data_IF_064722296525
#
_entry.id   IF_064722296525
#
_cell.length_a   1.000
_cell.length_b   1.000
_cell.length_c   1.000
_cell.angle_alpha   90.00
_cell.angle_beta   90.00
_cell.angle_gamma   90.00
#
_symmetry.space_group_name_H-M   'P 1'
#
loop_
_entity.id
_entity.type
_entity.pdbx_description
1 polymer ?
#
# COMPACT_ATOMS: atom_id res chain seq x y z
N UNK A 1 12.38 17.40 -1.79
CA UNK A 1 11.26 16.31 -1.67
C UNK A 1 11.47 14.57 -1.75
N UNK A 2 10.82 14.36 -0.93
CA UNK A 2 11.05 12.66 -0.63
C UNK A 2 10.38 11.82 -1.61
N UNK A 3 9.70 12.51 -2.54
CA UNK A 3 8.75 12.01 -4.03
C UNK A 3 9.70 10.94 -4.32
N UNK A 4 9.38 9.31 -4.46
CA UNK A 4 10.20 8.78 -5.54
C UNK A 4 9.50 8.68 -6.88
N UNK A 5 10.04 8.65 -7.45
CA UNK A 5 9.98 8.57 -9.36
C UNK A 5 9.20 6.90 -9.41
N UNK A 6 9.77 6.09 -9.52
CA UNK A 6 9.05 4.93 -9.22
C UNK A 6 8.93 4.02 -7.73
N UNK A 7 7.90 3.25 -7.64
CA UNK A 7 7.67 2.70 -6.62
C UNK A 7 7.26 1.15 -6.65
N UNK A 8 7.52 0.05 -6.41
CA UNK A 8 7.53 -1.45 -6.57
C UNK A 8 7.18 -2.40 -5.85
N UNK A 9 5.97 -2.71 -5.36
CA UNK A 9 5.49 -3.23 -4.63
C UNK A 9 5.34 -5.02 -4.84
N UNK A 10 6.17 -6.03 -4.07
CA UNK A 10 6.72 -6.97 -4.69
C UNK A 10 6.51 -8.11 -3.46
N UNK A 11 5.33 -8.96 -3.95
CA UNK A 11 5.05 -10.33 -2.32
C UNK A 11 5.86 -11.23 -3.22
N UNK A 12 6.31 -12.19 -1.93
CA UNK A 12 7.34 -12.97 -1.47
C UNK A 12 6.34 -14.18 -1.44
N UNK A 13 5.61 -15.19 -1.92
CA UNK A 13 5.07 -16.65 -1.53
C UNK A 13 5.66 -16.99 -0.54
N UNK A 14 4.96 -18.53 0.59
CA UNK A 14 5.80 -19.14 1.53
C UNK A 14 6.49 -19.84 0.62
N UNK A 15 7.72 -20.94 1.59
CA UNK A 15 8.70 -21.93 0.33
C UNK A 15 9.50 -20.94 -0.44
N UNK A 16 9.75 -19.66 0.05
CA UNK A 16 11.09 -19.11 -0.88
C UNK A 16 12.46 -18.63 0.42
N UNK A 17 13.20 -18.12 -0.29
CA UNK A 17 14.30 -17.78 0.77
C UNK A 17 13.84 -16.71 1.28
N UNK A 18 13.34 -15.92 0.93
CA UNK A 18 12.74 -14.83 1.60
C UNK A 18 11.77 -14.65 2.25
N UNK A 19 11.58 -14.02 3.44
CA UNK A 19 10.49 -13.94 4.23
C UNK A 19 9.28 -14.00 3.41
N UNK A 20 7.97 -14.58 4.18
CA UNK A 20 7.27 -14.07 2.67
C UNK A 20 6.40 -12.96 3.47
N UNK A 21 5.60 -12.34 2.81
CA UNK A 21 4.88 -10.92 2.30
C UNK A 21 5.38 -10.07 1.53
N UNK A 22 5.14 -8.91 1.88
CA UNK A 22 5.35 -7.58 0.97
C UNK A 22 6.69 -6.84 0.92
N UNK A 23 7.56 -6.60 -0.15
CA UNK A 23 8.27 -5.77 0.42
C UNK A 23 8.33 -4.56 -0.97
N UNK A 24 8.51 -3.33 -0.26
CA UNK A 24 8.40 -2.06 -1.67
C UNK A 24 10.19 -1.21 -1.59
N UNK A 25 10.39 -1.33 -2.75
CA UNK A 25 11.44 -1.09 -3.27
C UNK A 25 10.89 0.56 -4.15
N UNK A 26 12.13 1.54 -3.97
CA UNK A 26 12.05 2.70 -4.78
C UNK A 26 12.78 3.07 -6.22
N UNK A 27 12.71 2.24 -6.67
CA UNK A 27 12.98 1.53 -8.44
C UNK A 27 12.09 1.08 -9.21
N UNK A 28 12.11 0.98 -10.78
CA UNK A 28 11.72 0.42 -11.70
C UNK A 28 11.53 -1.30 -11.57
N UNK A 29 11.09 -1.97 -12.21
CA UNK A 29 10.91 -3.42 -11.77
C UNK A 29 12.20 -4.01 -12.68
N UNK A 30 13.27 -3.60 -12.98
CA UNK A 30 14.13 -4.34 -13.85
C UNK A 30 14.94 -5.34 -12.86
N UNK A 31 14.96 -6.51 -13.60
CA UNK A 31 15.75 -7.53 -13.12
C UNK A 31 16.98 -7.77 -12.50
N UNK A 32 17.54 -6.51 -12.77
CA UNK A 32 18.91 -6.62 -12.15
C UNK A 32 19.23 -5.70 -11.00
N UNK A 33 18.06 -4.87 -10.94
CA UNK A 33 18.09 -3.53 -10.14
C UNK A 33 17.43 -4.40 -8.88
N UNK A 34 16.57 -5.00 -8.77
CA UNK A 34 15.96 -5.35 -7.47
C UNK A 34 16.67 -6.53 -6.78
N UNK A 35 17.50 -7.50 -7.57
CA UNK A 35 17.85 -8.73 -6.51
C UNK A 35 18.91 -7.90 -5.94
N UNK A 36 19.67 -7.35 -6.03
CA UNK A 36 20.81 -6.93 -4.87
C UNK A 36 20.32 -5.70 -3.99
N UNK A 37 19.42 -5.38 -4.42
CA UNK A 37 19.24 -4.00 -3.18
C UNK A 37 18.12 -4.14 -1.79
N UNK A 38 18.27 -3.43 -1.07
CA UNK A 38 17.50 -3.61 -0.02
C UNK A 38 16.14 -3.24 -0.06
N UNK A 39 14.91 -3.90 0.60
CA UNK A 39 13.60 -3.20 0.45
C UNK A 39 13.80 -1.60 1.12
N UNK A 40 12.69 -1.33 0.31
CA UNK A 40 12.79 0.35 1.74
C UNK A 40 12.06 -0.22 2.91
N UNK A 41 10.72 -0.83 2.75
CA UNK A 41 10.26 -1.27 3.70
C UNK A 41 9.63 -2.79 3.83
N UNK A 42 9.54 -3.96 4.51
CA UNK A 42 8.92 -5.05 4.54
C UNK A 42 7.57 -5.29 5.42
N UNK A 43 6.31 -5.88 4.96
CA UNK A 43 5.15 -5.98 5.26
C UNK A 43 4.43 -6.99 5.39
N UNK A 44 3.87 -7.99 6.01
CA UNK A 44 2.97 -8.82 5.20
C UNK A 44 2.06 -8.43 4.68
N UNK A 45 1.06 -6.99 4.99
CA UNK A 45 -0.11 -6.99 4.59
C UNK A 45 0.48 -5.46 3.29
N UNK A 46 -0.15 -5.02 2.32
CA UNK A 46 -0.27 -4.12 1.23
C UNK A 46 -0.63 -3.41 1.42
N UNK A 47 -1.80 -3.26 2.12
CA UNK A 47 -2.22 -1.76 2.69
C UNK A 47 -1.51 -1.13 4.16
N UNK A 48 -0.86 -1.47 4.45
CA UNK A 48 0.38 -0.95 5.42
C UNK A 48 1.49 -0.24 4.90
N UNK A 49 1.96 -1.12 3.51
CA UNK A 49 3.11 -0.80 2.77
C UNK A 49 2.66 1.00 2.32
N UNK A 50 1.72 0.45 1.61
CA UNK A 50 1.01 1.83 0.51
C UNK A 50 0.45 3.21 1.95
N UNK A 51 -0.10 2.99 2.86
CA UNK A 51 0.17 3.69 4.05
C UNK A 51 1.23 4.57 4.62
N UNK A 52 1.97 3.38 4.38
CA UNK A 52 3.66 3.93 5.28
C UNK A 52 4.43 4.62 4.00
N UNK A 53 4.41 4.36 3.02
CA UNK A 53 4.82 5.17 1.85
C UNK A 53 4.40 6.16 1.24
N UNK A 54 2.89 6.70 1.30
CA UNK A 54 1.70 7.85 1.61
C UNK A 54 2.43 8.60 2.81
N UNK A 55 2.06 8.23 4.09
CA UNK A 55 2.33 8.75 4.81
C UNK A 55 4.15 9.69 5.35
N UNK A 56 4.84 8.93 4.60
CA UNK A 56 6.73 9.53 4.56
C UNK A 56 6.66 9.95 3.46
N UNK A 57 5.95 10.47 2.58
CA UNK A 57 6.00 11.73 1.15
C UNK A 57 6.52 10.83 0.03
N UNK A 58 7.22 9.41 -0.07
CA UNK A 58 7.22 8.79 -1.07
C UNK A 58 6.42 8.94 -2.16
N UNK A 59 4.76 8.45 -1.52
CA UNK A 59 3.89 8.47 -2.99
C UNK A 59 3.48 9.65 -3.51
N UNK A 60 3.38 10.04 -4.44
CA UNK A 60 2.85 11.21 -4.78
C UNK A 60 1.72 10.88 -6.35
N UNK A 61 1.34 11.31 -6.74
CA UNK A 61 0.43 11.10 -8.03
C UNK A 61 1.11 11.19 -9.22
N UNK A 62 2.39 11.59 -8.92
CA UNK A 62 3.41 11.67 -10.03
C UNK A 62 4.28 9.88 -9.85
N UNK A 63 4.07 9.69 -9.07
CA UNK A 63 4.73 8.67 -8.50
C UNK A 63 4.41 7.04 -9.49
N UNK A 64 5.08 6.62 -10.37
CA UNK A 64 4.75 5.37 -11.10
C UNK A 64 4.64 4.14 -10.30
N UNK A 65 3.44 3.35 -9.95
CA UNK A 65 3.59 2.43 -8.83
C UNK A 65 3.69 0.81 -9.91
N UNK A 66 4.17 -0.05 -9.95
CA UNK A 66 4.84 -1.14 -10.03
C UNK A 66 4.12 -2.10 -9.45
N UNK A 67 3.94 -3.38 -9.56
CA UNK A 67 3.45 -4.55 -8.28
C UNK A 67 3.47 -5.89 -9.26
N UNK A 68 4.04 -6.76 -8.04
CA UNK A 68 4.64 -7.99 -9.09
C UNK A 68 4.26 -9.31 -7.03
N UNK A 69 2.79 -10.11 -7.71
CA UNK A 69 2.08 -10.77 -6.65
C UNK A 69 1.39 -11.87 -7.40
N UNK A 70 1.74 -12.23 -8.40
CA UNK A 70 0.83 -13.14 -8.56
C UNK A 70 -0.72 -12.76 -9.38
N UNK A 71 -1.55 -13.39 -8.21
CA UNK A 71 -2.94 -13.34 -8.29
C UNK A 71 -3.50 -12.65 -7.55
N UNK A 72 -2.70 -12.34 -6.65
CA UNK A 72 -3.12 -11.30 -5.12
C UNK A 72 -3.90 -10.10 -5.33
N UNK A 73 -3.19 -9.03 -6.14
CA UNK A 73 -3.30 -7.53 -6.42
C UNK A 73 -2.96 -7.33 -7.74
N UNK A 74 -3.62 -6.62 -8.49
CA UNK A 74 -2.74 -5.97 -9.55
C UNK A 74 -3.23 -4.56 -9.38
N UNK A 75 -2.43 -4.22 -10.79
CA UNK A 75 -2.01 -2.68 -10.40
C UNK A 75 -3.63 -1.98 -10.66
N UNK A 76 -4.18 -2.43 -11.07
CA UNK A 76 -5.62 -1.53 -11.06
C UNK A 76 -6.16 -1.27 -9.43
N UNK A 77 -6.34 -2.47 -8.76
CA UNK A 77 -6.52 -2.58 -7.22
C UNK A 77 -5.52 -1.54 -6.59
N UNK A 78 -3.82 -1.95 -6.75
CA UNK A 78 -2.99 -0.72 -6.03
C UNK A 78 -3.59 0.62 -6.58
N UNK A 79 -3.52 1.00 -7.34
CA UNK A 79 -3.85 2.48 -7.96
C UNK A 79 -5.01 3.14 -7.25
N UNK A 80 -6.31 1.99 -6.62
CA UNK A 80 -7.50 2.54 -6.58
C UNK A 80 -7.05 2.74 -5.15
N UNK A 81 -6.54 1.80 -4.24
CA UNK A 81 -6.07 2.03 -3.02
C UNK A 81 -5.10 3.05 -2.48
N UNK A 82 -4.57 3.39 -3.80
CA UNK A 82 -3.41 4.83 -3.15
C UNK A 82 -4.40 5.94 -3.58
N UNK A 83 -5.19 5.89 -4.79
CA UNK A 83 -6.39 7.37 -4.55
C UNK A 83 -7.52 7.73 -3.92
N UNK A 84 -6.83 5.97 -3.19
CA UNK A 84 -8.58 6.14 -1.75
C UNK A 84 -7.80 7.05 -0.55
N UNK A 85 -6.38 6.23 -0.20
CA UNK A 85 -5.63 7.05 0.87
C UNK A 85 -5.48 8.46 0.67
N UNK A 86 -4.92 8.58 -0.71
CA UNK A 86 -4.49 10.09 -0.79
C UNK A 86 -5.31 11.12 -0.79
N UNK A 87 -7.25 10.55 -1.38
CA UNK A 87 -8.00 11.79 -1.35
C UNK A 87 -8.86 11.75 0.22
N UNK A 88 -8.45 10.71 0.82
CA UNK A 88 -9.57 10.54 2.23
C UNK A 88 -8.59 10.75 3.45
N UNK A 89 -6.88 10.77 3.63
CA UNK A 89 -5.84 11.15 4.72
C UNK A 89 -5.08 11.97 3.82
N UNK A 90 -5.15 13.23 4.74
CA UNK A 90 -4.17 14.72 4.28
C UNK A 90 -2.70 13.97 5.23
N UNK A 91 -1.70 14.44 4.53
CA UNK A 91 -0.23 14.47 4.57
C UNK A 91 -0.17 15.26 5.96
N UNK A 92 -0.25 16.74 5.72
CA UNK A 92 -0.08 18.28 6.93
C UNK A 92 -1.71 17.85 7.47
N UNK A 93 -1.77 17.72 8.36
CA UNK A 93 -2.95 17.93 9.42
C UNK A 93 -2.67 19.68 9.85
N UNK A 94 -3.76 20.08 10.30
CA UNK A 94 -3.63 21.61 10.77
C UNK A 94 -3.18 21.58 12.45
N UNK A 95 -2.28 22.57 12.49
CA UNK A 95 -1.99 22.72 14.00
C UNK A 95 -3.50 22.27 14.94
N UNK A 96 -2.80 21.89 16.11
CA UNK A 96 -4.05 21.72 16.83
C UNK A 96 -4.48 22.91 17.62
N UNK A 97 -5.66 23.25 17.89
CA UNK A 97 -6.41 24.32 18.81
C UNK A 97 -5.80 24.10 20.22
N UNK A 98 -5.54 25.11 21.23
CA UNK A 98 -5.33 24.83 22.08
C UNK A 98 -6.68 23.89 22.94
N UNK A 99 -7.88 23.65 22.78
CA UNK A 99 -9.05 23.10 23.25
C UNK A 99 -8.61 21.76 22.53
N UNK A 100 -8.13 21.39 21.25
CA UNK A 100 -7.88 19.96 20.82
C UNK A 100 -6.71 19.55 21.56
N UNK A 101 -5.91 19.75 22.55
CA UNK A 101 -4.58 19.60 23.27
C UNK A 101 -5.31 19.61 25.23
N UNK A 102 -6.42 19.70 24.98
CA UNK A 102 -7.20 18.99 26.40
C UNK A 102 -8.02 18.32 26.55
N UNK A 103 -8.71 18.29 24.90
CA UNK A 103 -9.75 16.76 24.56
C UNK A 103 -9.20 15.31 24.48
N UNK A 104 -10.23 14.59 24.72
CA UNK A 104 -9.77 12.95 24.50
C UNK A 104 -9.37 12.84 23.05
N UNK A 105 -8.18 11.83 22.97
CA UNK A 105 -7.91 11.35 21.55
C UNK A 105 -9.03 10.87 21.03
N UNK A 106 -8.96 11.34 19.75
CA UNK A 106 -10.37 10.78 19.01
C UNK A 106 -9.64 10.70 17.60
N UNK A 107 -10.06 9.82 16.97
CA UNK A 107 -10.09 8.99 15.51
C UNK A 107 -10.62 10.18 14.31
N UNK A 108 -9.90 10.29 13.74
CA UNK A 108 -10.17 11.55 12.42
C UNK A 108 -10.34 11.02 11.54
N UNK A 109 -9.89 9.93 11.13
CA UNK A 109 -9.76 9.23 9.79
C UNK A 109 -9.76 8.07 9.77
N UNK A 110 -10.85 6.85 9.50
CA UNK A 110 -10.98 5.81 9.19
C UNK A 110 -10.93 5.09 8.18
N UNK A 111 -10.05 4.08 7.82
CA UNK A 111 -10.51 3.28 6.19
C UNK A 111 -10.86 1.81 6.86
N UNK A 112 -10.98 1.11 6.48
CA UNK A 112 -11.42 -0.53 6.54
C UNK A 112 -11.44 -0.71 4.88
N UNK A 113 -10.54 -1.96 4.90
CA UNK A 113 -10.05 -2.34 3.56
C UNK A 113 -10.64 -3.67 3.47
N UNK A 114 -11.07 -4.22 2.50
CA UNK A 114 -11.41 -5.87 2.53
C UNK A 114 -11.15 -6.16 1.48
N UNK A 115 -11.12 -7.28 1.18
CA UNK A 115 -10.78 -8.28 0.19
C UNK A 115 -9.51 -8.00 -0.68
N UNK A 116 -9.10 -6.73 -0.47
CA UNK A 116 -7.43 -5.99 -0.93
C UNK A 116 -6.84 -7.14 -1.57
N UNK A 117 -6.19 -8.38 -0.90
CA UNK A 117 -5.00 -9.18 -1.25
C UNK A 117 -5.46 -11.07 -1.71
N UNK A 118 -6.90 -11.37 -0.88
CA UNK A 118 -7.93 -12.29 -0.93
C UNK A 118 -9.02 -12.17 -1.44
N UNK A 119 -9.72 -12.21 -2.29
CA UNK A 119 -11.54 -12.04 -2.48
C UNK A 119 -12.20 -13.74 -2.69
N UNK A 120 -12.42 -13.83 -1.35
CA UNK A 120 -13.52 -15.10 -1.16
C UNK A 120 -14.58 -15.24 -2.24
N UNK A 121 -14.70 -13.66 -2.38
CA UNK A 121 -15.99 -14.20 -2.89
C UNK A 121 -15.97 -13.92 -4.18
N UNK A 122 -14.46 -13.85 -4.93
CA UNK A 122 -14.26 -14.22 -6.57
C UNK A 122 -14.93 -15.71 -7.23
N UNK A 123 -14.65 -16.64 -5.93
CA UNK A 123 -15.36 -18.05 -6.35
C UNK A 123 -16.51 -17.68 -6.60
N UNK A 124 -17.58 -17.15 -6.00
CA UNK A 124 -19.22 -17.11 -6.11
C UNK A 124 -19.78 -16.21 -7.44
N UNK A 125 -18.39 -15.55 -7.95
CA UNK A 125 -19.28 -14.46 -9.19
C UNK A 125 -20.03 -14.96 -9.65
N UNK A 126 -20.15 -16.66 -10.61
CA UNK A 126 -20.99 -17.03 -11.37
C UNK A 126 -21.81 -17.76 -10.68
N UNK A 127 -21.98 -18.32 -9.17
CA UNK A 127 -22.87 -19.19 -8.75
C UNK A 127 -24.13 -18.13 -8.42
N UNK A 128 -25.23 -17.90 -8.88
CA UNK A 128 -26.44 -17.16 -8.68
C UNK A 128 -26.91 -18.38 -7.38
N UNK A 129 -27.08 -17.48 -6.21
CA UNK A 129 -27.32 -17.64 -4.64
C UNK A 129 -28.79 -18.14 -5.64
N UNK A 130 -29.68 -19.15 -5.36
CA UNK A 130 -31.19 -19.11 -5.34
C UNK A 130 -31.50 -19.28 -3.52
#
# INVERSE_FOLDING_TARGET
DLSENDLTFIHVPVGRANRTGWYLYNQAPAMDSIVSHQPLEYNRYLNKLVAWAYFNGLLTPQTRLHIKSGNLCDTAKLQELVADVSHHFPLRLPAPTPKALYSPCEIRHLAIIVNLENDPTAAFRNQVVH
#
